data_IF_392644061176
#
_entry.id   IF_392644061176
#
_cell.length_a   1.000
_cell.length_b   1.000
_cell.length_c   1.000
_cell.angle_alpha   90.00
_cell.angle_beta   90.00
_cell.angle_gamma   90.00
#
_symmetry.space_group_name_H-M   'P 1'
#
loop_
_entity.id
_entity.type
_entity.pdbx_description
1 polymer ?
#
# COMPACT_ATOMS: atom_id res chain seq x y z
N UNK A 1 77.77 -53.81 78.89
CA UNK A 1 77.41 -53.10 78.40
C UNK A 1 76.80 -53.00 76.77
N UNK A 2 77.04 -54.32 76.12
CA UNK A 2 76.67 -54.52 75.03
C UNK A 2 75.16 -54.47 74.82
N UNK A 3 74.33 -55.19 75.64
CA UNK A 3 72.95 -55.41 76.10
C UNK A 3 72.19 -54.03 75.80
N UNK A 4 72.61 -52.72 76.64
CA UNK A 4 72.19 -51.96 76.98
C UNK A 4 72.14 -50.87 75.53
N UNK A 5 73.64 -51.02 74.78
CA UNK A 5 73.77 -50.58 73.69
C UNK A 5 72.90 -50.68 72.18
N UNK A 6 72.73 -52.21 72.51
CA UNK A 6 72.09 -53.12 71.51
C UNK A 6 70.21 -52.77 71.27
N UNK A 7 70.25 -52.98 73.45
CA UNK A 7 68.84 -52.28 73.01
C UNK A 7 68.37 -51.08 73.04
N UNK A 8 69.45 -49.88 72.77
CA UNK A 8 69.12 -48.56 73.14
C UNK A 8 68.75 -48.17 71.04
N UNK A 9 69.69 -49.06 70.28
CA UNK A 9 69.97 -49.01 68.83
C UNK A 9 68.69 -49.44 68.17
N UNK A 10 67.60 -50.87 69.06
CA UNK A 10 66.97 -51.68 68.28
C UNK A 10 65.70 -50.71 68.59
N UNK A 11 65.46 -49.97 70.10
CA UNK A 11 64.65 -48.64 70.23
C UNK A 11 64.47 -47.88 69.12
N UNK A 12 65.47 -47.40 68.94
CA UNK A 12 65.56 -46.27 67.99
C UNK A 12 65.21 -46.86 66.55
N UNK A 13 65.34 -47.96 66.17
CA UNK A 13 64.88 -48.37 64.81
C UNK A 13 63.51 -48.60 64.93
N UNK A 14 62.87 -49.14 66.18
CA UNK A 14 61.47 -49.33 66.69
C UNK A 14 60.62 -47.86 66.21
N UNK A 15 61.32 -46.90 66.83
CA UNK A 15 60.54 -45.65 67.12
C UNK A 15 60.71 -44.88 65.34
N UNK A 16 61.76 -44.94 64.35
CA UNK A 16 62.32 -44.47 63.63
C UNK A 16 60.76 -45.58 62.73
N UNK A 17 60.93 -46.69 62.31
CA UNK A 17 59.76 -47.41 61.78
C UNK A 17 58.24 -46.69 61.83
N UNK A 18 58.04 -46.80 62.96
CA UNK A 18 56.50 -46.26 64.19
C UNK A 18 56.84 -45.04 63.85
N UNK A 19 57.31 -43.82 62.95
CA UNK A 19 57.64 -42.82 63.15
C UNK A 19 57.00 -42.52 61.68
N UNK A 20 57.90 -43.32 60.70
CA UNK A 20 57.59 -43.31 59.41
C UNK A 20 56.26 -43.93 59.06
N UNK A 21 55.77 -45.08 59.72
CA UNK A 21 54.51 -45.80 59.04
C UNK A 21 53.45 -44.62 59.52
N UNK A 22 53.12 -44.21 60.96
CA UNK A 22 52.64 -42.73 61.10
C UNK A 22 52.51 -41.77 60.14
N UNK A 23 53.61 -41.37 59.41
CA UNK A 23 53.36 -40.30 58.76
C UNK A 23 52.88 -40.07 57.66
N UNK A 24 53.42 -41.37 56.77
CA UNK A 24 52.34 -42.23 55.72
C UNK A 24 51.17 -42.52 55.85
N UNK A 25 50.82 -43.20 57.19
CA UNK A 25 49.19 -42.94 57.29
C UNK A 25 48.87 -41.61 57.74
N UNK A 26 49.15 -41.10 58.22
CA UNK A 26 48.82 -39.21 58.14
C UNK A 26 48.65 -38.85 56.91
N UNK A 27 49.21 -38.84 56.06
CA UNK A 27 49.64 -38.38 55.09
C UNK A 27 48.41 -39.23 53.83
N UNK A 28 48.36 -39.96 54.12
CA UNK A 28 47.00 -40.56 53.01
C UNK A 28 45.80 -40.37 53.69
N UNK A 29 45.80 -40.86 54.98
CA UNK A 29 44.59 -39.86 55.29
C UNK A 29 44.17 -37.89 55.22
N UNK A 30 44.98 -37.57 55.19
CA UNK A 30 45.04 -36.21 54.90
C UNK A 30 44.00 -36.37 53.32
N UNK A 31 45.04 -37.06 52.38
CA UNK A 31 44.84 -37.08 51.28
C UNK A 31 43.15 -37.54 51.11
N UNK A 32 42.77 -38.62 51.46
CA UNK A 32 41.29 -38.74 52.00
C UNK A 32 40.25 -38.22 51.79
N UNK A 33 40.77 -37.42 52.84
CA UNK A 33 39.86 -36.21 53.68
C UNK A 33 39.61 -34.91 52.34
N UNK A 34 41.00 -34.44 52.03
CA UNK A 34 40.89 -33.65 50.74
C UNK A 34 39.95 -33.94 49.64
N UNK A 35 40.15 -35.23 49.13
CA UNK A 35 39.82 -35.94 47.71
C UNK A 35 38.42 -35.35 48.69
N UNK A 36 37.59 -36.33 49.46
CA UNK A 36 36.39 -36.31 49.75
C UNK A 36 35.54 -34.86 49.81
N UNK A 37 36.54 -33.83 50.37
CA UNK A 37 35.76 -32.57 50.38
C UNK A 37 35.76 -31.95 48.52
N UNK A 38 36.53 -32.47 47.99
CA UNK A 38 36.79 -32.11 46.58
C UNK A 38 35.29 -32.85 45.96
N UNK A 39 35.44 -33.88 46.06
CA UNK A 39 34.11 -34.38 45.17
C UNK A 39 33.03 -34.02 46.01
N UNK A 40 32.32 -34.31 47.15
CA UNK A 40 31.12 -33.44 47.78
C UNK A 40 30.72 -32.20 46.89
N UNK A 41 31.68 -30.92 46.76
CA UNK A 41 32.08 -29.50 46.23
C UNK A 41 31.49 -29.97 44.56
N UNK A 42 31.95 -30.82 44.10
CA UNK A 42 31.67 -31.18 43.19
C UNK A 42 30.59 -31.97 42.37
N UNK A 43 30.28 -32.25 43.09
CA UNK A 43 28.53 -33.42 43.33
C UNK A 43 27.69 -32.27 43.16
N UNK A 44 28.06 -31.38 44.52
CA UNK A 44 27.23 -30.28 44.34
C UNK A 44 26.70 -29.31 42.98
N UNK A 45 28.10 -28.84 42.46
CA UNK A 45 28.32 -28.18 41.45
C UNK A 45 27.52 -28.61 40.52
N UNK A 46 27.42 -30.52 40.37
CA UNK A 46 27.42 -31.15 39.15
C UNK A 46 25.44 -31.35 39.09
N UNK A 47 25.10 -30.95 40.02
CA UNK A 47 23.82 -31.05 40.64
C UNK A 47 22.99 -29.67 40.04
N UNK A 48 23.63 -28.23 40.53
CA UNK A 48 23.41 -27.17 40.07
C UNK A 48 23.54 -27.32 38.58
N UNK A 49 24.17 -27.68 37.86
CA UNK A 49 24.77 -27.35 35.99
C UNK A 49 23.46 -28.67 35.90
N UNK A 50 22.60 -29.68 36.41
CA UNK A 50 21.89 -30.75 35.77
C UNK A 50 20.58 -29.71 36.02
N UNK A 51 20.21 -28.94 36.98
CA UNK A 51 19.05 -28.39 36.96
C UNK A 51 19.12 -26.71 35.73
N UNK A 52 20.19 -26.28 35.68
CA UNK A 52 20.72 -25.63 34.80
C UNK A 52 20.02 -25.59 33.07
N UNK A 53 20.85 -27.02 32.86
CA UNK A 53 20.86 -27.63 31.43
C UNK A 53 19.01 -28.20 31.39
N UNK A 54 18.53 -28.96 32.61
CA UNK A 54 16.63 -28.99 32.21
C UNK A 54 16.35 -27.32 32.53
N UNK A 55 16.40 -26.81 32.53
CA UNK A 55 15.72 -25.22 32.76
C UNK A 55 16.11 -24.78 31.13
N UNK A 56 17.35 -24.86 30.80
CA UNK A 56 17.57 -24.09 29.25
C UNK A 56 16.55 -25.57 28.02
N UNK A 57 17.05 -26.00 28.97
CA UNK A 57 16.01 -27.56 27.66
C UNK A 57 15.18 -27.59 27.00
N UNK A 58 13.97 -26.84 28.88
CA UNK A 58 12.94 -26.30 28.10
C UNK A 58 12.37 -25.11 27.28
N UNK A 59 13.21 -23.90 27.99
CA UNK A 59 12.87 -22.73 27.32
C UNK A 59 13.02 -22.91 25.81
N UNK A 60 14.60 -23.57 25.08
CA UNK A 60 14.78 -23.85 23.80
C UNK A 60 13.27 -24.83 23.31
N UNK A 61 12.83 -25.50 23.65
CA UNK A 61 11.74 -26.39 23.18
C UNK A 61 10.72 -25.26 23.03
N UNK A 62 10.32 -24.84 24.08
CA UNK A 62 9.54 -23.51 23.67
C UNK A 62 9.49 -22.38 22.88
N UNK A 63 11.02 -21.72 22.88
CA UNK A 63 11.28 -21.12 21.62
C UNK A 63 11.23 -21.28 20.64
N UNK A 64 11.44 -23.20 20.46
CA UNK A 64 11.37 -23.44 18.99
C UNK A 64 9.81 -23.76 18.47
N UNK A 65 9.02 -23.93 19.39
CA UNK A 65 7.49 -23.85 18.89
C UNK A 65 7.01 -22.55 18.51
N UNK A 66 7.14 -21.71 19.29
CA UNK A 66 7.01 -20.21 18.58
C UNK A 66 7.53 -19.83 17.44
N UNK A 67 8.54 -20.63 17.22
CA UNK A 67 9.61 -19.62 15.92
C UNK A 67 8.95 -20.93 14.72
N UNK A 68 8.40 -22.34 15.04
CA UNK A 68 7.44 -22.70 14.05
C UNK A 68 6.29 -22.15 13.63
N UNK A 69 5.59 -21.59 14.96
CA UNK A 69 4.29 -21.38 14.54
C UNK A 69 4.24 -19.68 13.90
N UNK A 70 5.38 -18.98 14.46
CA UNK A 70 5.59 -17.74 13.69
C UNK A 70 5.82 -17.94 11.97
N UNK A 71 7.07 -18.86 12.01
CA UNK A 71 7.06 -19.03 10.34
C UNK A 71 6.25 -19.11 9.69
N UNK A 72 5.19 -20.46 9.81
CA UNK A 72 4.13 -21.03 9.47
C UNK A 72 3.03 -19.57 9.14
N UNK A 73 2.93 -18.95 9.92
CA UNK A 73 2.01 -17.82 9.55
C UNK A 73 2.74 -16.26 9.11
N UNK A 74 3.90 -16.18 8.71
CA UNK A 74 4.75 -15.63 7.69
C UNK A 74 4.71 -15.76 6.73
N UNK A 75 4.57 -17.58 5.98
CA UNK A 75 4.34 -18.23 5.11
C UNK A 75 3.02 -18.24 4.40
N UNK A 76 2.01 -17.87 5.22
CA UNK A 76 1.07 -18.01 4.68
C UNK A 76 0.67 -16.72 4.68
N UNK A 77 0.78 -15.59 5.56
CA UNK A 77 0.74 -14.35 4.96
C UNK A 77 1.26 -14.03 3.86
N UNK A 78 3.07 -14.18 3.30
CA UNK A 78 3.44 -14.42 2.24
C UNK A 78 2.15 -14.60 1.08
N UNK A 79 2.15 -15.59 1.51
CA UNK A 79 1.13 -16.50 -0.15
C UNK A 79 -0.28 -15.54 -0.31
N UNK A 80 -0.74 -14.72 0.64
CA UNK A 80 -1.88 -14.13 0.90
C UNK A 80 -1.54 -12.47 -0.15
N UNK A 81 -0.38 -12.02 0.15
CA UNK A 81 0.26 -10.93 -0.17
C UNK A 81 0.54 -11.14 -1.72
N UNK A 82 1.77 -12.03 -2.21
CA UNK A 82 1.58 -12.44 -3.37
C UNK A 82 0.49 -12.58 -3.72
N UNK A 83 -0.64 -13.30 -3.84
CA UNK A 83 -1.93 -13.30 -4.25
C UNK A 83 -2.98 -12.39 -4.66
N UNK A 84 -3.24 -11.19 -3.41
CA UNK A 84 -3.53 -10.20 -3.61
C UNK A 84 -2.75 -8.24 -5.06
N UNK A 85 -1.40 -8.98 -4.86
CA UNK A 85 -0.81 -7.93 -5.45
C UNK A 85 -0.40 -8.54 -6.62
N UNK A 86 -0.69 -9.73 -7.30
CA UNK A 86 -1.19 -9.97 -8.69
C UNK A 86 -2.47 -9.43 -9.11
N UNK A 87 -3.83 -9.69 -8.87
CA UNK A 87 -4.66 -9.33 -8.73
C UNK A 87 -4.86 -7.65 -8.54
N UNK A 88 -4.13 -7.14 -7.79
CA UNK A 88 -4.00 -5.38 -7.43
C UNK A 88 -3.21 -5.38 -9.43
N UNK A 89 -2.59 -5.35 -9.12
CA UNK A 89 -1.48 -5.46 -10.76
C UNK A 89 -2.50 -5.84 -12.43
N UNK A 90 -3.32 -6.30 -12.16
CA UNK A 90 -4.38 -7.24 -12.60
C UNK A 90 -5.12 -5.66 -13.15
N UNK A 91 -5.93 -5.35 -11.35
CA UNK A 91 -7.03 -4.22 -12.12
C UNK A 91 -6.27 -3.12 -12.29
N UNK A 92 -5.58 -2.91 -11.91
CA UNK A 92 -4.38 -1.31 -12.43
C UNK A 92 -4.19 -1.16 -13.58
N UNK A 93 -3.71 -2.47 -14.76
CA UNK A 93 -3.80 -2.57 -15.88
C UNK A 93 -5.16 -1.94 -16.24
N UNK A 94 -6.39 -2.60 -15.71
CA UNK A 94 -7.12 -2.19 -16.51
C UNK A 94 -7.71 -0.84 -16.64
N UNK A 95 -7.82 -0.48 -14.57
CA UNK A 95 -8.23 0.56 -14.75
C UNK A 95 -6.88 1.93 -15.68
N UNK A 96 -6.31 1.70 -15.54
CA UNK A 96 -5.12 2.68 -16.74
C UNK A 96 -5.07 2.76 -18.03
N UNK A 97 -5.85 1.91 -18.71
CA UNK A 97 -6.43 1.52 -20.14
C UNK A 97 -7.56 2.12 -20.20
N UNK A 98 -8.33 2.18 -18.75
CA UNK A 98 -9.49 2.70 -19.29
C UNK A 98 -9.44 4.27 -18.96
N UNK A 99 -9.03 4.53 -18.31
CA UNK A 99 -8.23 6.59 -18.25
C UNK A 99 -7.73 6.85 -19.33
N UNK A 100 -6.44 5.77 -19.76
CA UNK A 100 -6.05 6.44 -21.02
C UNK A 100 -6.97 6.42 -22.27
N UNK A 101 -7.98 5.73 -22.37
CA UNK A 101 -8.99 5.64 -23.44
C UNK A 101 -9.68 7.33 -22.82
N UNK A 102 -10.55 7.39 -21.98
CA UNK A 102 -11.14 8.20 -21.30
C UNK A 102 -10.54 9.73 -21.60
N UNK A 103 -8.71 9.60 -21.43
CA UNK A 103 -8.52 10.68 -21.75
C UNK A 103 -7.71 11.08 -23.05
N UNK A 104 -7.73 10.49 -23.97
CA UNK A 104 -7.83 10.62 -25.06
C UNK A 104 -9.32 10.99 -25.88
N UNK A 105 -10.06 10.54 -25.57
CA UNK A 105 -11.59 11.32 -25.95
C UNK A 105 -11.89 12.03 -25.49
N UNK A 106 -11.23 13.38 -24.33
CA UNK A 106 -10.76 13.88 -23.63
C UNK A 106 -10.15 15.12 -24.33
N UNK A 107 -8.81 14.59 -24.76
CA UNK A 107 -8.06 16.06 -25.83
C UNK A 107 -8.41 15.68 -27.05
N UNK A 108 -9.65 14.79 -27.76
CA UNK A 108 -9.93 15.17 -28.62
C UNK A 108 -11.01 16.24 -28.89
N UNK A 109 -11.76 16.31 -27.89
CA UNK A 109 -13.24 16.99 -27.61
C UNK A 109 -12.24 18.33 -27.09
N UNK A 110 -11.83 18.68 -26.47
CA UNK A 110 -11.23 19.87 -25.49
C UNK A 110 -10.97 21.04 -27.25
N UNK A 111 -9.52 20.36 -27.73
CA UNK A 111 -9.70 21.51 -28.79
C UNK A 111 -10.76 21.78 -29.57
N UNK A 112 -11.65 20.98 -30.00
CA UNK A 112 -13.25 21.90 -30.88
C UNK A 112 -14.03 22.13 -30.20
N UNK A 113 -13.88 22.15 -28.68
CA UNK A 113 -14.91 23.12 -27.88
C UNK A 113 -13.60 24.26 -27.82
N UNK A 114 -13.00 24.50 -27.43
CA UNK A 114 -12.11 26.06 -27.39
C UNK A 114 -12.35 26.66 -28.84
N UNK A 115 -11.88 25.94 -30.04
CA UNK A 115 -12.43 26.18 -31.16
C UNK A 115 -14.19 27.09 -31.26
N UNK A 116 -14.92 26.41 -30.98
CA UNK A 116 -16.22 26.93 -30.86
C UNK A 116 -16.31 28.18 -29.98
N UNK A 117 -16.04 28.29 -28.68
CA UNK A 117 -15.61 29.07 -27.77
C UNK A 117 -15.22 30.08 -28.82
N UNK A 118 -14.00 30.04 -29.08
CA UNK A 118 -13.46 31.17 -29.81
C UNK A 118 -14.37 31.82 -31.14
N UNK A 119 -14.67 30.83 -31.70
CA UNK A 119 -16.12 31.48 -32.93
C UNK A 119 -17.45 32.19 -32.13
N UNK A 120 -17.90 31.60 -31.06
CA UNK A 120 -18.61 32.48 -30.46
C UNK A 120 -18.55 33.76 -29.81
N UNK A 121 -16.62 33.83 -29.26
CA UNK A 121 -16.43 35.28 -28.83
C UNK A 121 -15.84 36.26 -29.92
N UNK A 122 -16.35 35.44 -31.32
CA UNK A 122 -16.51 36.26 -32.81
C UNK A 122 -17.45 36.89 -33.08
N UNK A 123 -18.66 36.67 -32.56
CA UNK A 123 -19.90 37.39 -32.70
C UNK A 123 -20.00 38.38 -32.42
N UNK A 124 -20.25 39.73 -33.32
CA UNK A 124 -20.76 40.64 -33.10
C UNK A 124 -22.18 41.21 -32.68
N UNK A 125 -22.59 41.71 -32.20
CA UNK A 125 -24.05 42.96 -32.15
C UNK A 125 -24.16 42.82 -33.17
N UNK A 126 -23.74 43.20 -33.88
CA UNK A 126 -24.34 43.57 -35.35
C UNK A 126 -24.73 42.52 -36.40
N UNK A 127 -24.10 41.59 -36.49
CA UNK A 127 -24.32 39.85 -36.97
C UNK A 127 -25.72 39.56 -36.48
N UNK A 128 -25.89 39.68 -35.03
CA UNK A 128 -27.16 39.31 -34.34
C UNK A 128 -28.25 39.94 -34.63
N UNK A 129 -27.85 41.77 -34.82
CA UNK A 129 -29.27 42.32 -35.13
C UNK A 129 -30.20 41.96 -36.73
N UNK A 130 -29.14 41.82 -37.71
CA UNK A 130 -29.10 41.37 -39.12
C UNK A 130 -29.72 40.33 -38.90
N UNK A 131 -29.86 39.36 -37.86
CA UNK A 131 -30.49 37.49 -38.12
C UNK A 131 -31.31 38.05 -37.73
N UNK A 132 -31.90 38.47 -36.66
CA UNK A 132 -33.04 38.91 -36.12
C UNK A 132 -34.11 40.15 -37.12
N UNK A 133 -33.56 40.79 -38.05
CA UNK A 133 -34.26 41.73 -38.62
C UNK A 133 -35.07 40.51 -40.34
N UNK A 134 -34.20 38.98 -40.01
CA UNK A 134 -35.13 38.50 -40.83
C UNK A 134 -36.60 38.42 -40.56
N UNK A 135 -37.79 38.66 -41.92
CA UNK A 135 -38.95 38.31 -41.60
C UNK A 135 -39.03 36.58 -42.07
N UNK A 136 -38.64 35.95 -42.50
CA UNK A 136 -38.33 34.60 -42.96
C UNK A 136 -36.60 34.21 -42.94
N UNK A 137 -36.38 33.44 -42.17
CA UNK A 137 -34.93 32.72 -41.85
C UNK A 137 -34.52 31.94 -43.00
N UNK A 138 -33.46 31.74 -43.39
CA UNK A 138 -33.21 30.60 -44.21
C UNK A 138 -33.10 29.38 -43.06
N UNK A 139 -33.25 28.30 -44.34
CA UNK A 139 -33.48 27.21 -43.51
C UNK A 139 -32.15 26.67 -42.19
N UNK A 140 -31.90 27.24 -43.08
CA UNK A 140 -29.75 26.41 -42.05
C UNK A 140 -29.88 27.41 -40.94
N UNK A 141 -30.15 28.76 -40.93
CA UNK A 141 -29.88 29.76 -40.03
C UNK A 141 -31.40 29.55 -39.05
N UNK A 142 -32.38 29.21 -39.48
CA UNK A 142 -33.78 28.64 -38.53
C UNK A 142 -33.47 27.19 -37.99
N UNK A 143 -33.00 26.57 -38.33
CA UNK A 143 -32.03 25.02 -37.55
C UNK A 143 -30.71 25.39 -37.04
N UNK A 144 -29.75 26.47 -37.14
CA UNK A 144 -28.96 26.39 -35.88
C UNK A 144 -29.66 27.20 -34.46
N UNK A 145 -30.59 27.99 -34.95
CA UNK A 145 -31.29 29.12 -34.22
C UNK A 145 -32.57 27.74 -33.10
N UNK A 146 -32.87 27.09 -33.83
CA UNK A 146 -33.78 25.75 -33.14
C UNK A 146 -32.80 25.12 -32.35
N UNK A 147 -31.62 24.31 -32.87
CA UNK A 147 -30.59 23.50 -31.66
C UNK A 147 -30.25 24.78 -30.85
N UNK A 148 -29.94 25.95 -30.90
CA UNK A 148 -29.70 26.90 -29.28
C UNK A 148 -30.43 27.07 -28.81
N UNK A 149 -32.02 27.07 -29.52
CA UNK A 149 -33.40 27.24 -28.27
C UNK A 149 -33.10 25.45 -27.55
N UNK A 150 -33.10 24.84 -28.39
CA UNK A 150 -32.93 23.44 -27.67
C UNK A 150 -32.14 23.22 -26.06
N UNK A 151 -31.02 23.41 -26.74
CA UNK A 151 -29.69 23.58 -25.85
C UNK A 151 -30.33 24.24 -24.25
N UNK A 152 -30.77 25.44 -24.84
CA UNK A 152 -31.46 26.71 -23.40
C UNK A 152 -33.01 25.99 -23.09
N UNK A 153 -33.45 24.79 -22.98
CA UNK A 153 -34.36 24.74 -22.63
C UNK A 153 -35.86 25.53 -23.04
N UNK A 154 -35.99 26.15 -24.41
CA UNK A 154 -37.05 27.45 -24.92
C UNK A 154 -37.46 26.22 -26.14
N UNK A 155 -38.49 27.10 -26.23
CA UNK A 155 -39.21 26.46 -27.48
C UNK A 155 -38.56 26.57 -28.73
N UNK A 156 -38.36 25.61 -29.37
CA UNK A 156 -37.63 25.72 -30.88
C UNK A 156 -38.40 26.34 -32.31
N UNK A 157 -38.51 27.44 -31.88
CA UNK A 157 -39.53 28.40 -33.00
C UNK A 157 -38.81 29.66 -32.83
N UNK A 158 -38.69 30.14 -34.54
CA UNK A 158 -38.30 31.06 -34.67
C UNK A 158 -38.77 32.12 -34.12
N UNK A 159 -40.02 32.32 -33.62
CA UNK A 159 -40.53 33.29 -32.57
C UNK A 159 -40.45 33.58 -31.33
N UNK A 160 -39.70 32.18 -30.47
CA UNK A 160 -38.66 32.20 -29.42
C UNK A 160 -37.40 32.93 -29.89
N UNK A 161 -36.74 32.34 -30.30
CA UNK A 161 -35.44 32.49 -30.98
C UNK A 161 -35.52 34.09 -31.40
N UNK A 162 -36.12 34.84 -31.72
CA UNK A 162 -36.37 36.22 -32.43
C UNK A 162 -36.56 37.12 -31.02
N UNK A 163 -37.07 36.68 -30.45
CA UNK A 163 -37.27 37.42 -28.72
C UNK A 163 -36.07 37.27 -27.88
N UNK A 164 -35.05 36.19 -28.27
CA UNK A 164 -33.96 35.94 -27.29
C UNK A 164 -32.96 36.41 -28.07
N UNK A 165 -32.83 36.95 -29.60
CA UNK A 165 -32.40 37.77 -30.11
C UNK A 165 -32.22 38.75 -29.75
N UNK A 166 -33.12 39.77 -29.17
CA UNK A 166 -33.35 41.08 -28.59
C UNK A 166 -32.56 41.17 -27.16
N UNK A 167 -32.58 40.10 -26.51
CA UNK A 167 -32.12 40.15 -25.48
C UNK A 167 -30.18 40.93 -25.41
N UNK A 168 -30.05 41.71 -24.46
CA UNK A 168 -28.29 42.44 -24.82
C UNK A 168 -27.57 41.94 -24.19
N UNK A 169 -28.14 40.49 -23.46
CA UNK A 169 -27.34 39.38 -22.35
C UNK A 169 -27.38 38.07 -23.21
N UNK A 170 -28.02 37.94 -23.97
CA UNK A 170 -28.00 36.71 -25.16
C UNK A 170 -26.61 36.13 -25.71
N UNK A 171 -25.39 37.47 -26.13
CA UNK A 171 -24.34 36.37 -26.34
C UNK A 171 -23.67 36.14 -24.68
N UNK A 172 -23.95 36.73 -24.06
CA UNK A 172 -23.01 36.72 -22.57
C UNK A 172 -23.36 35.02 -22.23
N UNK A 173 -25.38 35.13 -22.39
CA UNK A 173 -25.68 33.74 -21.51
C UNK A 173 -24.97 32.49 -22.74
N UNK A 174 -25.02 32.57 -24.05
CA UNK A 174 -24.51 31.34 -24.59
C UNK A 174 -23.06 31.42 -24.63
N UNK A 175 -22.07 32.27 -23.98
CA UNK A 175 -20.85 32.04 -23.55
C UNK A 175 -20.55 31.35 -22.21
N UNK A 176 -21.60 31.75 -21.03
CA UNK A 176 -21.42 31.43 -19.51
C UNK A 176 -22.66 30.04 -19.97
N UNK A 177 -22.92 29.51 -20.79
CA UNK A 177 -23.85 28.40 -21.11
C UNK A 177 -23.16 26.77 -20.09
N UNK A 178 -23.99 26.50 -19.32
CA UNK A 178 -23.07 25.21 -18.44
C UNK A 178 -23.40 24.26 -19.65
N UNK A 179 -22.47 23.63 -20.20
CA UNK A 179 -22.03 22.70 -20.71
C UNK A 179 -21.85 21.48 -19.91
N UNK A 180 -22.05 21.12 -18.81
CA UNK A 180 -21.52 20.19 -17.91
C UNK A 180 -22.92 19.70 -17.20
N UNK A 181 -23.95 20.40 -17.26
CA UNK A 181 -25.00 20.14 -16.88
C UNK A 181 -26.61 19.84 -17.99
N UNK A 182 -26.64 19.17 -18.97
CA UNK A 182 -26.75 18.59 -20.42
C UNK A 182 -28.39 17.48 -19.76
N UNK A 183 -29.16 17.55 -19.94
CA UNK A 183 -29.72 16.30 -19.79
C UNK A 183 -29.97 15.51 -20.97
N UNK A 184 -29.91 14.29 -20.94
CA UNK A 184 -30.25 13.24 -21.87
C UNK A 184 -31.30 13.33 -22.73
N UNK A 185 -32.12 13.97 -22.67
CA UNK A 185 -33.52 13.96 -23.48
C UNK A 185 -33.42 15.41 -24.61
N UNK A 186 -32.11 16.23 -24.29
CA UNK A 186 -31.41 17.44 -24.61
C UNK A 186 -30.32 16.98 -25.84
N UNK A 187 -29.29 16.26 -25.37
CA UNK A 187 -28.30 15.58 -26.35
C UNK A 187 -28.68 14.83 -27.04
N UNK A 188 -30.14 14.28 -27.22
CA UNK A 188 -30.79 12.97 -27.89
C UNK A 188 -31.61 13.78 -29.06
N UNK A 189 -31.91 14.68 -28.93
CA UNK A 189 -32.72 15.62 -30.00
C UNK A 189 -31.10 16.61 -30.57
N UNK A 190 -30.63 17.04 -29.84
CA UNK A 190 -29.84 17.94 -30.63
C UNK A 190 -28.54 16.49 -31.15
N UNK A 191 -28.60 15.40 -30.91
CA UNK A 191 -27.78 14.66 -32.00
C UNK A 191 -28.48 14.26 -33.42
N UNK A 192 -29.92 14.62 -33.19
CA UNK A 192 -30.35 14.26 -34.73
C UNK A 192 -30.36 15.48 -35.57
N UNK A 193 -29.97 16.57 -35.19
CA UNK A 193 -29.60 17.83 -35.83
C UNK A 193 -28.34 17.83 -36.34
N UNK A 194 -27.21 17.15 -35.42
CA UNK A 194 -25.79 17.47 -35.71
C UNK A 194 -25.53 16.23 -37.00
N UNK A 195 -26.32 15.49 -36.70
CA UNK A 195 -26.00 13.82 -37.51
C UNK A 195 -27.18 14.67 -39.25
N UNK A 196 -27.03 16.11 -39.48
CA UNK A 196 -27.81 16.63 -40.83
C UNK A 196 -26.86 17.05 -41.70
N UNK A 197 -26.51 15.93 -42.82
CA UNK A 197 -25.16 16.55 -43.52
C UNK A 197 -25.30 17.98 -44.07
N UNK A 198 -26.16 19.23 -43.77
CA UNK A 198 -26.14 20.42 -43.98
C UNK A 198 -26.31 21.09 -42.56
N UNK A 199 -25.87 20.62 -41.40
CA UNK A 199 -25.52 20.99 -40.36
C UNK A 199 -24.12 21.21 -40.05
N UNK A 200 -23.29 21.38 -40.58
CA UNK A 200 -21.68 21.18 -40.45
C UNK A 200 -21.10 22.23 -41.03
N UNK A 201 -20.28 23.08 -40.11
CA UNK A 201 -19.53 24.45 -40.32
C UNK A 201 -18.94 23.82 -41.83
N UNK A 202 -19.19 24.84 -42.94
CA UNK A 202 -18.25 24.70 -44.18
C UNK A 202 -16.50 25.12 -43.56
N UNK A 203 -15.62 24.05 -43.49
CA UNK A 203 -14.26 24.27 -43.40
C UNK A 203 -13.55 25.70 -44.00
#
# INVERSE_FOLDING_TARGET
>A
LELVAGYKKLLFEKALELSEARDKLRNGLGKIDDTREKVEKMSIELEDAKIKVAAYQKQCDEFLKTLVQQKREADEQQKSVAQKSERIKEEEAKCQAMADVAQADLDEALPALDEANRALESLNKKDMTEIKSYGRPPVLVERVMESVMILRGNEPTWAESKKQLGDQNFLKQLMNFDKDNITDRVLKKITGYVAMADFHPEI
#
